data_IF_975069656819
#
_entry.id   IF_975069656819
#
_cell.length_a   1.000
_cell.length_b   1.000
_cell.length_c   1.000
_cell.angle_alpha   90.00
_cell.angle_beta   90.00
_cell.angle_gamma   90.00
#
_symmetry.space_group_name_H-M   'P 1'
#
loop_
_entity.id
_entity.type
_entity.pdbx_description
1 polymer ?
#
# COMPACT_ATOMS: atom_id res chain seq x y z
N UNK A 1 29.06 12.01 -5.36
CA UNK A 1 27.79 12.15 -4.28
C UNK A 1 26.64 11.83 -5.70
N UNK A 2 25.98 10.67 -5.79
CA UNK A 2 25.32 10.49 -6.53
C UNK A 2 23.80 10.61 -5.94
N UNK A 3 23.20 11.16 -5.95
CA UNK A 3 21.43 11.45 -5.22
C UNK A 3 20.70 9.92 -6.13
N UNK A 4 20.80 8.85 -5.01
CA UNK A 4 20.41 7.87 -5.04
C UNK A 4 18.76 8.39 -4.89
N UNK A 5 17.81 7.83 -5.87
CA UNK A 5 16.65 8.14 -5.34
C UNK A 5 15.63 7.59 -4.34
N UNK A 6 15.33 7.92 -2.87
CA UNK A 6 15.32 7.73 -1.68
C UNK A 6 13.83 7.33 -2.16
N UNK A 7 13.34 7.32 -3.26
CA UNK A 7 11.44 6.74 -3.91
C UNK A 7 11.75 5.40 -4.33
N UNK A 8 12.66 4.83 -5.30
CA UNK A 8 12.19 3.72 -5.75
C UNK A 8 12.72 2.54 -4.98
N UNK A 9 12.79 2.92 -3.90
CA UNK A 9 13.27 1.45 -2.34
C UNK A 9 11.91 1.73 -1.87
N UNK A 10 10.63 2.27 -2.00
CA UNK A 10 9.40 2.74 -1.35
C UNK A 10 8.57 1.84 -2.50
N UNK A 11 8.70 2.07 -3.55
CA UNK A 11 7.57 1.48 -4.79
C UNK A 11 8.02 0.21 -4.97
N UNK A 12 9.79 -0.40 -4.61
CA UNK A 12 10.23 -1.60 -4.88
C UNK A 12 9.83 -2.66 -3.68
N UNK A 13 9.82 -1.61 -2.34
CA UNK A 13 8.96 -2.74 -1.22
C UNK A 13 7.79 -2.79 -1.74
N UNK A 14 7.09 -1.84 -2.12
CA UNK A 14 5.72 -2.06 -2.58
C UNK A 14 5.00 -2.87 -3.62
N UNK A 15 5.92 -3.13 -4.66
CA UNK A 15 6.13 -4.25 -5.59
C UNK A 15 5.92 -5.86 -4.80
N UNK A 16 7.31 -5.47 -4.26
CA UNK A 16 7.57 -7.11 -3.29
C UNK A 16 6.49 -7.67 -2.50
N UNK A 17 5.87 -6.71 -1.47
CA UNK A 17 4.66 -6.58 -0.70
C UNK A 17 3.55 -7.31 -1.59
N UNK A 18 3.11 -6.76 -2.74
CA UNK A 18 1.75 -7.09 -3.71
C UNK A 18 2.39 -8.23 -4.26
N UNK A 19 3.31 -8.82 -4.82
CA UNK A 19 3.93 -10.18 -5.29
C UNK A 19 4.19 -10.91 -4.08
N UNK A 20 4.70 -11.03 -3.00
CA UNK A 20 4.24 -11.99 -1.73
C UNK A 20 3.25 -12.33 -1.15
N UNK A 21 2.52 -10.93 -1.03
CA UNK A 21 1.56 -10.99 -0.36
C UNK A 21 0.05 -11.73 -0.86
N UNK A 22 0.09 -11.29 -1.90
CA UNK A 22 -1.34 -11.32 -2.79
C UNK A 22 -0.84 -12.05 -4.70
N UNK A 23 0.46 -11.83 -5.16
CA UNK A 23 0.18 -12.18 -6.64
C UNK A 23 0.59 -13.93 -6.50
N UNK A 24 0.93 -14.20 -5.45
CA UNK A 24 1.38 -15.66 -5.10
C UNK A 24 0.91 -16.95 -4.35
N UNK A 25 -0.41 -15.87 -3.95
CA UNK A 25 -1.22 -16.58 -2.78
C UNK A 25 -2.28 -17.00 -3.40
N UNK A 26 -2.57 -16.78 -4.65
CA UNK A 26 -3.68 -17.35 -5.30
C UNK A 26 -3.16 -17.15 -7.00
N UNK A 27 -4.04 -18.28 -7.46
CA UNK A 27 -3.60 -18.48 -8.82
C UNK A 27 -5.32 -18.13 -9.44
N UNK A 28 -5.24 -16.87 -10.36
CA UNK A 28 -6.32 -16.28 -10.90
C UNK A 28 -6.71 -16.72 -12.40
N UNK A 29 -7.84 -16.74 -12.12
CA UNK A 29 -8.71 -17.82 -13.16
C UNK A 29 -8.98 -17.03 -14.43
N UNK A 30 -8.78 -15.56 -14.37
CA UNK A 30 -8.87 -14.68 -16.03
C UNK A 30 -8.64 -13.55 -15.34
N UNK A 31 -8.38 -12.30 -16.11
CA UNK A 31 -7.66 -11.04 -16.04
C UNK A 31 -8.31 -10.06 -15.40
N UNK A 32 -9.70 -10.40 -15.48
CA UNK A 32 -10.83 -9.24 -14.83
C UNK A 32 -10.55 -9.76 -13.26
N UNK A 33 -10.73 -10.92 -12.78
CA UNK A 33 -10.86 -10.92 -11.03
C UNK A 33 -9.58 -10.70 -10.93
N UNK A 34 -8.22 -11.13 -11.10
CA UNK A 34 -6.96 -10.16 -10.98
C UNK A 34 -7.02 -8.83 -10.59
N UNK A 35 -7.87 -8.27 -12.08
CA UNK A 35 -7.89 -6.59 -11.26
C UNK A 35 -8.53 -6.31 -10.05
N UNK A 36 -9.85 -7.00 -10.47
CA UNK A 36 -10.73 -6.54 -8.97
C UNK A 36 -9.84 -6.89 -7.75
N UNK A 37 -9.84 -8.15 -7.64
CA UNK A 37 -8.50 -8.22 -6.65
C UNK A 37 -7.22 -7.51 -6.01
N UNK A 38 -6.39 -7.15 -7.51
CA UNK A 38 -5.66 -6.23 -6.73
C UNK A 38 -6.07 -4.65 -6.51
N UNK A 39 -7.12 -4.16 -7.10
CA UNK A 39 -7.83 -3.22 -6.47
C UNK A 39 -8.04 -3.46 -4.98
N UNK A 40 -8.98 -4.26 -4.48
CA UNK A 40 -9.16 -4.88 -3.27
C UNK A 40 -8.16 -5.27 -2.27
N UNK A 41 -6.64 -5.57 -2.96
CA UNK A 41 -5.34 -5.66 -2.11
C UNK A 41 -4.81 -4.03 -1.57
N UNK A 42 -4.74 -3.50 -2.71
CA UNK A 42 -4.25 -2.10 -3.04
C UNK A 42 -5.22 -1.33 -1.42
N UNK A 43 -6.41 -1.24 -1.66
CA UNK A 43 -7.60 -0.64 -0.43
C UNK A 43 -7.53 -1.16 0.59
N UNK A 44 -6.92 -3.07 1.16
CA UNK A 44 -7.20 -3.12 2.13
C UNK A 44 -5.07 -2.54 3.03
N UNK A 45 -4.15 -2.43 2.20
CA UNK A 45 -3.54 -1.97 2.41
C UNK A 45 -3.32 -0.49 3.07
N UNK A 46 -4.51 0.36 2.34
CA UNK A 46 -4.28 1.58 2.43
C UNK A 46 -5.41 2.27 3.55
N UNK A 47 -6.67 1.34 3.58
CA UNK A 47 -7.45 1.71 4.23
C UNK A 47 -8.24 0.65 5.89
N UNK A 48 -7.47 -0.26 5.62
CA UNK A 48 -7.54 -1.55 6.91
C UNK A 48 -6.23 -2.08 7.13
N UNK A 49 -4.91 -2.03 6.73
CA UNK A 49 -3.98 -2.42 7.61
C UNK A 49 -3.24 -1.54 8.35
N UNK A 50 -2.98 -1.61 9.16
CA UNK A 50 -2.43 -0.83 10.06
C UNK A 50 -0.60 -1.02 10.01
N UNK A 51 0.09 0.00 10.12
CA UNK A 51 1.46 -0.19 9.65
C UNK A 51 2.12 0.64 10.82
N UNK A 52 2.95 -0.33 11.08
CA UNK A 52 4.02 0.22 12.47
C UNK A 52 5.11 1.40 12.35
N UNK A 53 5.25 1.33 11.13
CA UNK A 53 6.00 2.44 10.68
C UNK A 53 5.10 4.18 10.90
N UNK A 54 4.16 3.60 10.91
CA UNK A 54 2.96 5.06 11.15
C UNK A 54 1.98 5.11 12.05
N UNK A 55 2.74 4.51 13.18
CA UNK A 55 1.53 4.71 14.79
C UNK A 55 0.61 3.74 14.23
N UNK A 56 1.31 2.62 13.78
CA UNK A 56 0.21 1.28 13.87
C UNK A 56 -1.44 2.24 12.85
N UNK A 57 -0.95 3.32 12.05
CA UNK A 57 -2.80 3.93 11.01
C UNK A 57 -2.39 3.13 10.07
N UNK A 58 -3.51 3.52 9.51
CA UNK A 58 -3.32 3.17 8.04
C UNK A 58 -2.74 4.35 7.24
N UNK A 59 -2.63 4.04 6.16
CA UNK A 59 -1.99 5.11 5.34
C UNK A 59 -2.90 6.12 5.06
N UNK A 60 -4.46 6.04 5.13
CA UNK A 60 -5.25 7.29 4.58
C UNK A 60 -5.63 7.63 6.21
N UNK A 61 -5.33 6.99 7.15
CA UNK A 61 -5.67 7.90 8.53
C UNK A 61 -4.53 9.22 8.40
N UNK A 62 -3.00 8.92 8.39
CA UNK A 62 -2.22 9.03 8.23
C UNK A 62 -2.08 10.53 7.81
N UNK A 63 -2.63 10.10 6.27
CA UNK A 63 -2.93 11.50 5.14
C UNK A 63 -4.17 12.18 5.92
N UNK A 64 -5.29 11.63 6.07
CA UNK A 64 -5.93 12.60 7.29
C UNK A 64 -5.89 13.67 8.20
N UNK A 65 -5.02 12.43 9.10
CA UNK A 65 -4.61 12.86 10.25
C UNK A 65 -3.62 14.50 9.76
N UNK A 66 -2.79 14.09 8.93
CA UNK A 66 -1.28 15.01 8.35
C UNK A 66 -2.29 16.30 7.56
N UNK A 67 -3.28 16.30 6.90
CA UNK A 67 -4.13 17.35 6.00
C UNK A 67 -4.78 17.97 7.12
N UNK A 68 -5.54 17.59 7.75
CA UNK A 68 -7.39 17.99 8.23
C UNK A 68 -6.83 18.09 9.70
N UNK A 69 -5.36 18.14 10.67
CA UNK A 69 -5.45 18.25 12.01
C UNK A 69 -5.47 19.86 12.23
N UNK A 70 -5.92 20.67 11.58
CA UNK A 70 -5.60 21.81 12.13
C UNK A 70 -7.11 22.80 11.58
N UNK A 71 -7.79 21.82 11.40
CA UNK A 71 -8.96 22.37 11.42
C UNK A 71 -10.33 22.20 12.30
N UNK A 72 -9.96 21.69 13.17
CA UNK A 72 -10.82 21.29 14.70
C UNK A 72 -9.87 22.15 15.54
#
# INVERSE_FOLDING_TARGET
MTRVPQTNGKAERVIMTLMEMWHSQYIFKNRNGRRIELIRFVDYCNNVKPHKGIESMTPMEKLISYFFSNEI
#
